data_IF_642716802195
#
_entry.id   IF_642716802195
#
_cell.length_a   1.000
_cell.length_b   1.000
_cell.length_c   1.000
_cell.angle_alpha   90.00
_cell.angle_beta   90.00
_cell.angle_gamma   90.00
#
_symmetry.space_group_name_H-M   'P 1'
#
loop_
_entity.id
_entity.type
_entity.pdbx_description
1 polymer ?
#
# COMPACT_ATOMS: atom_id res chain seq x y z
N UNK A 1 -0.16 18.54 -8.50
CA UNK A 1 -0.78 19.20 -7.60
C UNK A 1 0.60 20.00 -7.56
N UNK A 2 0.89 21.10 -7.26
CA UNK A 2 1.85 22.01 -6.98
C UNK A 2 1.74 22.64 -5.19
N UNK A 3 2.20 21.79 -4.15
CA UNK A 3 2.06 21.52 -2.75
C UNK A 3 2.68 23.20 -2.66
N UNK A 4 3.45 23.64 -2.76
CA UNK A 4 4.14 25.17 -2.11
C UNK A 4 3.21 25.98 -2.39
N UNK A 5 2.61 26.09 -3.86
CA UNK A 5 1.43 27.08 -4.25
C UNK A 5 0.18 27.27 -3.72
N UNK A 6 -0.02 25.71 -3.18
CA UNK A 6 -1.82 25.84 -2.23
C UNK A 6 -0.99 25.79 -1.07
N UNK A 7 0.43 25.67 -0.47
CA UNK A 7 0.56 26.16 0.81
C UNK A 7 0.41 27.18 1.34
N UNK A 8 0.97 28.13 0.38
CA UNK A 8 1.31 29.77 -0.09
C UNK A 8 -0.82 30.36 0.02
N UNK A 9 -1.55 29.21 -0.60
CA UNK A 9 -3.07 29.82 -1.07
C UNK A 9 -3.60 29.46 0.72
N UNK A 10 -3.20 28.72 1.51
CA UNK A 10 -3.82 28.26 2.29
C UNK A 10 -4.81 28.93 3.50
N UNK A 11 -3.92 30.37 3.89
CA UNK A 11 -4.59 30.93 4.51
C UNK A 11 -5.49 31.87 4.44
N UNK A 12 -5.82 32.07 2.72
CA UNK A 12 -6.67 32.44 2.08
C UNK A 12 -8.28 31.96 2.40
N UNK A 13 -7.89 30.54 1.91
CA UNK A 13 -8.91 29.37 1.57
C UNK A 13 -9.77 29.23 2.89
N UNK A 14 -8.79 29.23 4.09
CA UNK A 14 -9.45 28.99 5.23
C UNK A 14 -10.20 29.81 5.93
N UNK A 15 -9.55 30.81 5.73
CA UNK A 15 -9.59 32.30 6.94
C UNK A 15 -10.92 32.45 7.22
N UNK A 16 -12.11 31.84 6.45
CA UNK A 16 -13.77 32.46 6.73
C UNK A 16 -14.12 31.10 7.14
N UNK A 17 -13.16 29.85 7.66
CA UNK A 17 -13.63 28.69 8.05
C UNK A 17 -13.02 28.41 9.08
N UNK A 18 -11.83 29.40 9.74
CA UNK A 18 -11.85 29.38 11.10
C UNK A 18 -11.97 30.20 11.53
N UNK A 19 -12.19 30.09 13.61
CA UNK A 19 -13.11 30.51 14.09
C UNK A 19 -11.94 31.60 14.79
N UNK A 20 -12.64 33.16 14.62
CA UNK A 20 -11.91 34.17 14.90
C UNK A 20 -10.82 33.98 16.51
N UNK A 21 -10.94 33.07 17.37
CA UNK A 21 -10.09 33.32 18.72
C UNK A 21 -9.51 32.19 17.96
N UNK A 22 -9.01 31.37 17.35
CA UNK A 22 -7.93 30.73 16.97
C UNK A 22 -6.54 31.16 16.22
N UNK A 23 -5.54 31.35 16.68
CA UNK A 23 -4.24 32.38 16.45
C UNK A 23 -3.58 31.28 15.07
N UNK A 24 -3.73 29.82 14.93
CA UNK A 24 -3.46 28.46 14.37
C UNK A 24 -3.80 28.09 13.67
N UNK A 25 -3.92 27.07 12.53
CA UNK A 25 -4.72 25.97 11.86
C UNK A 25 -3.66 25.06 11.28
N UNK A 26 -3.87 23.91 11.14
CA UNK A 26 -2.75 22.84 10.85
C UNK A 26 -4.08 22.11 9.25
N UNK A 27 -2.44 21.71 8.34
CA UNK A 27 -3.44 21.04 6.94
C UNK A 27 -2.38 19.71 7.05
N UNK A 28 -3.00 18.98 6.27
CA UNK A 28 -2.39 17.53 5.51
C UNK A 28 -2.54 17.53 4.38
N UNK A 29 -1.51 17.36 3.29
CA UNK A 29 -1.41 17.08 2.30
C UNK A 29 -1.67 16.29 1.73
N UNK A 30 -2.40 15.09 1.12
CA UNK A 30 -3.06 14.00 0.40
C UNK A 30 -2.59 13.66 -1.04
N UNK A 31 -1.01 13.97 -1.12
CA UNK A 31 -0.65 14.08 -2.55
C UNK A 31 -0.11 12.78 -3.38
N UNK A 32 -0.57 11.73 -3.07
CA UNK A 32 0.12 10.48 -3.21
C UNK A 32 0.67 9.76 -2.67
N UNK A 33 1.93 11.31 -2.07
CA UNK A 33 3.38 10.46 -1.30
C UNK A 33 2.61 9.95 0.04
N UNK A 34 3.75 9.11 0.79
CA UNK A 34 4.16 8.63 1.91
C UNK A 34 4.21 9.51 2.86
N UNK A 35 3.51 9.89 3.75
CA UNK A 35 3.49 10.73 5.23
C UNK A 35 5.22 10.22 6.16
N UNK A 36 5.83 11.36 6.33
CA UNK A 36 6.80 11.08 7.60
C UNK A 36 6.74 11.22 8.88
N UNK A 37 6.89 10.64 9.44
CA UNK A 37 6.69 10.52 11.16
C UNK A 37 8.05 12.09 11.28
N UNK A 38 7.54 12.07 12.95
CA UNK A 38 9.03 13.25 13.39
C UNK A 38 9.94 12.35 13.81
N UNK A 39 9.83 10.95 13.53
CA UNK A 39 11.14 10.03 13.83
C UNK A 39 11.56 9.41 12.20
N UNK A 40 10.79 10.21 11.23
CA UNK A 40 11.63 9.34 10.02
C UNK A 40 10.68 8.22 10.06
N UNK A 41 10.19 7.78 10.29
CA UNK A 41 9.15 6.56 9.68
C UNK A 41 7.63 6.74 9.28
N UNK A 42 7.53 6.13 8.18
CA UNK A 42 6.41 6.19 7.52
C UNK A 42 5.44 6.20 8.28
N UNK A 43 3.97 6.45 7.86
CA UNK A 43 3.47 6.25 8.90
C UNK A 43 1.89 6.15 7.56
N UNK A 44 0.84 5.14 7.83
CA UNK A 44 -0.25 4.71 7.03
C UNK A 44 -1.20 5.83 7.68
N UNK A 45 -1.52 6.87 7.03
CA UNK A 45 -2.86 7.53 7.36
C UNK A 45 -4.06 6.71 7.34
N UNK A 46 -4.75 7.87 8.68
CA UNK A 46 -6.04 7.52 8.73
C UNK A 46 -7.40 7.65 8.16
N UNK A 47 -8.53 7.17 7.45
CA UNK A 47 -9.43 7.68 7.41
C UNK A 47 -10.12 8.83 8.01
N UNK A 48 -10.90 9.79 7.32
CA UNK A 48 -11.51 11.15 8.12
C UNK A 48 -12.79 11.36 7.20
N UNK A 49 -13.72 12.04 8.03
CA UNK A 49 -14.81 12.75 7.67
C UNK A 49 -14.44 14.11 7.52
N UNK A 50 -15.43 15.14 6.46
CA UNK A 50 -15.05 16.40 6.65
C UNK A 50 -15.89 17.00 5.45
N UNK A 51 -15.99 18.19 5.50
CA UNK A 51 -17.08 19.33 4.61
C UNK A 51 -15.68 19.48 3.49
N UNK A 52 -16.31 19.81 2.20
CA UNK A 52 -15.78 20.50 1.10
C UNK A 52 -15.52 22.14 1.55
N UNK A 53 -14.71 22.54 1.03
CA UNK A 53 -14.99 23.72 1.60
C UNK A 53 -14.02 25.26 0.33
N UNK A 54 -13.23 24.49 -0.38
CA UNK A 54 -12.97 24.83 -1.94
C UNK A 54 -11.91 23.87 -2.40
N UNK A 55 -12.59 24.62 -4.03
CA UNK A 55 -11.84 23.47 -5.47
C UNK A 55 -10.82 24.19 -5.98
N UNK A 56 -9.52 24.08 -5.73
CA UNK A 56 -8.71 25.03 -6.75
C UNK A 56 -8.57 24.66 -7.70
N UNK A 57 -9.14 23.54 -8.41
CA UNK A 57 -8.74 22.74 -9.21
C UNK A 57 -7.71 22.10 -9.47
N UNK A 58 -6.44 21.94 -8.98
CA UNK A 58 -5.82 21.24 -9.11
C UNK A 58 -5.76 20.30 -7.11
N UNK A 59 -6.60 20.71 -6.22
CA UNK A 59 -7.30 20.25 -5.00
C UNK A 59 -8.14 20.25 -4.46
N UNK A 60 -8.48 19.78 -3.83
CA UNK A 60 -9.73 19.97 -2.74
C UNK A 60 -9.07 19.82 -1.42
N UNK A 61 -9.76 20.95 -1.02
CA UNK A 61 -9.48 21.11 0.42
C UNK A 61 -10.69 21.08 1.33
N UNK A 62 -10.79 20.19 2.42
CA UNK A 62 -11.33 19.21 3.76
C UNK A 62 -11.51 19.93 4.45
N UNK A 63 -12.32 20.49 5.01
CA UNK A 63 -12.54 20.64 6.76
C UNK A 63 -13.03 19.92 7.26
N UNK A 64 -11.73 19.11 8.62
CA UNK A 64 -12.25 17.78 9.50
C UNK A 64 -11.95 18.40 10.64
N UNK A 65 -11.82 19.56 11.17
CA UNK A 65 -11.64 19.40 12.48
C UNK A 65 -11.77 20.97 12.55
N UNK A 66 -11.68 21.69 13.94
CA UNK A 66 -12.53 23.40 14.34
C UNK A 66 -11.49 24.07 13.70
N UNK A 67 -10.08 23.81 13.12
CA UNK A 67 -8.92 24.43 12.49
C UNK A 67 -8.50 23.16 11.76
N UNK A 68 -8.89 22.53 11.49
CA UNK A 68 -7.67 21.53 10.37
C UNK A 68 -8.34 21.10 9.18
N UNK A 69 -8.11 20.98 8.72
CA UNK A 69 -7.61 20.64 6.85
C UNK A 69 -7.12 19.53 6.12
N UNK A 70 -7.86 18.68 5.50
CA UNK A 70 -7.18 17.81 4.58
C UNK A 70 -6.98 18.60 3.46
N UNK A 71 -5.86 18.82 2.57
CA UNK A 71 -5.82 18.85 1.21
C UNK A 71 -5.25 17.59 0.22
N UNK A 72 -6.58 17.86 -0.89
CA UNK A 72 -6.15 16.25 -1.52
C UNK A 72 -5.86 16.57 -2.98
N UNK A 73 -5.17 16.05 -3.66
CA UNK A 73 -4.66 16.02 -4.96
C UNK A 73 -6.12 15.55 -5.85
N UNK A 74 -6.59 16.66 -6.56
CA UNK A 74 -7.49 15.99 -7.13
C UNK A 74 -7.68 15.40 -8.41
N UNK A 75 -6.05 15.03 -8.55
CA UNK A 75 -6.21 13.74 -9.46
C UNK A 75 -6.10 12.15 -8.99
N UNK A 76 -5.79 12.20 -7.88
CA UNK A 76 -5.97 11.25 -6.91
C UNK A 76 -7.38 10.94 -6.69
N UNK A 77 -8.34 11.19 -6.48
CA UNK A 77 -9.71 11.05 -6.28
C UNK A 77 -10.39 10.33 -6.82
N UNK A 78 -11.20 9.39 -6.26
CA UNK A 78 -12.31 8.48 -7.26
C UNK A 78 -13.23 8.74 -7.52
N UNK A 79 -13.87 9.70 -7.00
CA UNK A 79 -14.70 10.85 -7.22
C UNK A 79 -14.36 12.27 -6.44
N UNK A 80 -15.21 13.35 -7.34
CA UNK A 80 -14.12 14.78 -7.53
C UNK A 80 -15.44 15.87 -6.60
N UNK A 81 -15.83 15.72 -4.95
CA UNK A 81 -16.66 16.33 -4.72
C UNK A 81 -17.07 17.83 -4.60
N UNK A 82 -18.51 17.73 -5.10
CA UNK A 82 -18.57 19.80 -4.87
C UNK A 82 -18.39 20.25 -3.59
N UNK A 83 -17.88 21.73 -3.57
CA UNK A 83 -17.81 22.51 -2.48
C UNK A 83 -18.94 22.25 -1.56
N UNK A 84 -18.76 22.57 -0.54
CA UNK A 84 -20.59 22.21 0.65
C UNK A 84 -20.68 20.70 0.84
N UNK A 85 -20.36 19.84 0.06
CA UNK A 85 -20.55 18.49 0.26
C UNK A 85 -19.92 17.65 1.77
N UNK A 86 -20.48 17.16 2.08
CA UNK A 86 -19.59 15.94 3.52
C UNK A 86 -19.47 14.65 2.74
N UNK A 87 -18.19 14.58 2.83
CA UNK A 87 -17.23 13.30 2.31
C UNK A 87 -16.86 12.17 3.45
N UNK A 88 -16.71 10.69 3.40
CA UNK A 88 -15.62 10.23 4.21
C UNK A 88 -14.47 9.86 2.99
N UNK A 89 -13.45 9.93 3.09
CA UNK A 89 -11.94 9.88 2.79
C UNK A 89 -11.08 9.10 2.79
N UNK A 90 -10.97 7.88 2.66
CA UNK A 90 -10.10 6.78 2.61
C UNK A 90 -8.83 6.98 1.72
N UNK A 91 -7.91 7.76 2.47
CA UNK A 91 -6.72 7.89 1.48
C UNK A 91 -5.80 6.39 1.35
N UNK A 92 -4.77 5.88 0.88
CA UNK A 92 -4.11 4.85 0.85
C UNK A 92 -3.39 4.33 1.93
N UNK A 93 -3.28 3.60 2.45
CA UNK A 93 -2.69 2.17 3.63
C UNK A 93 -2.62 1.01 2.97
N UNK A 94 -0.97 1.07 3.36
CA UNK A 94 -0.35 -0.37 3.33
C UNK A 94 -1.45 -1.83 3.96
N UNK A 95 -1.42 -2.61 3.05
CA UNK A 95 -2.23 -4.08 3.90
C UNK A 95 -1.84 -5.06 3.83
N UNK A 96 -1.82 -6.05 4.37
CA UNK A 96 -1.83 -7.67 4.66
C UNK A 96 -2.49 -8.25 3.67
N UNK A 97 -1.78 -9.51 3.47
CA UNK A 97 -3.07 -10.35 2.76
C UNK A 97 -4.00 -10.51 3.07
N UNK A 98 -4.12 -10.84 4.93
CA UNK A 98 -5.44 -10.98 5.44
C UNK A 98 -6.44 -9.57 5.31
N UNK A 99 -6.07 -8.63 4.53
CA UNK A 99 -6.92 -7.35 4.63
C UNK A 99 -6.70 -6.52 5.06
N UNK A 100 -6.38 -6.94 6.04
CA UNK A 100 -5.83 -5.82 7.28
C UNK A 100 -4.30 -4.51 7.46
N UNK A 101 -4.36 -3.97 7.85
CA UNK A 101 -3.41 -2.64 7.96
C UNK A 101 -2.23 -3.29 7.98
N UNK A 102 -1.14 -2.69 7.36
CA UNK A 102 0.20 -2.96 8.12
C UNK A 102 0.56 -2.72 8.96
N UNK A 103 0.05 -1.58 9.48
CA UNK A 103 0.62 -1.45 11.09
C UNK A 103 -1.01 -1.92 12.04
N UNK A 104 -1.30 -2.99 11.92
CA UNK A 104 -2.39 -3.60 12.91
C UNK A 104 -1.32 -4.39 13.75
N UNK A 105 -1.28 -4.67 14.99
CA UNK A 105 -0.37 -5.63 15.53
C UNK A 105 -0.72 -6.63 16.00
N UNK A 106 0.32 -7.56 15.58
CA UNK A 106 0.15 -9.07 15.75
C UNK A 106 0.01 -9.44 17.25
N UNK A 107 -1.07 -10.14 17.25
CA UNK A 107 -1.68 -11.15 18.85
C UNK A 107 -0.77 -12.40 18.95
N UNK A 108 -0.28 -13.13 20.00
CA UNK A 108 0.24 -14.20 20.28
C UNK A 108 -0.18 -14.10 22.04
N UNK A 109 -1.04 -15.53 21.64
CA UNK A 109 -0.83 -15.97 23.31
C UNK A 109 0.18 -16.71 23.38
N UNK A 110 0.86 -16.78 24.56
CA UNK A 110 2.24 -17.20 25.36
C UNK A 110 2.05 -18.07 26.15
N UNK A 111 2.81 -18.78 26.67
CA UNK A 111 2.36 -19.23 28.00
C UNK A 111 3.38 -19.34 29.21
N UNK A 112 3.55 -19.01 30.43
CA UNK A 112 4.34 -18.96 31.29
C UNK A 112 4.81 -20.33 31.85
N UNK A 113 6.13 -20.54 32.63
CA UNK A 113 6.22 -21.78 32.93
C UNK A 113 5.39 -22.27 34.10
N UNK A 114 4.11 -22.03 34.36
CA UNK A 114 3.03 -22.74 35.19
C UNK A 114 1.75 -22.84 34.43
N UNK A 115 2.18 -22.34 33.17
CA UNK A 115 1.27 -22.74 32.04
C UNK A 115 -0.24 -21.75 32.17
N UNK A 116 -0.15 -20.76 32.99
CA UNK A 116 -0.60 -19.37 32.49
C UNK A 116 -0.96 -18.57 31.27
N UNK A 117 -1.83 -18.63 30.15
CA UNK A 117 -1.79 -17.55 29.44
C UNK A 117 -1.33 -16.58 29.26
N UNK A 118 -0.88 -15.63 28.83
CA UNK A 118 -0.84 -14.40 28.28
C UNK A 118 -0.69 -13.99 27.17
N UNK A 119 -1.20 -12.40 26.68
CA UNK A 119 -0.99 -12.23 25.24
C UNK A 119 0.10 -10.92 25.02
N UNK A 120 1.13 -11.33 24.33
CA UNK A 120 2.02 -10.49 23.51
C UNK A 120 1.48 -10.02 22.66
N UNK A 121 1.68 -8.76 22.57
CA UNK A 121 1.02 -7.81 21.49
C UNK A 121 2.22 -7.10 20.98
N UNK A 122 2.39 -7.48 19.67
CA UNK A 122 3.62 -6.68 18.93
C UNK A 122 3.15 -5.47 17.95
N UNK A 123 3.93 -4.24 18.34
CA UNK A 123 3.44 -3.07 17.13
C UNK A 123 5.12 -2.78 16.80
N UNK A 124 4.83 -3.06 15.13
CA UNK A 124 6.14 -2.67 14.00
C UNK A 124 5.58 -1.90 14.21
N UNK A 125 6.84 -0.91 13.80
CA UNK A 125 6.85 0.52 13.58
C UNK A 125 7.53 0.32 12.25
N UNK A 126 7.06 1.53 11.32
CA UNK A 126 8.06 1.88 10.27
C UNK A 126 7.74 0.88 8.75
N UNK A 127 8.20 -0.26 8.93
CA UNK A 127 8.35 -1.46 8.02
C UNK A 127 7.92 -2.69 8.56
N UNK A 128 6.47 -2.86 8.46
CA UNK A 128 5.63 -4.28 9.05
C UNK A 128 5.51 -4.90 7.60
N UNK A 129 6.63 -5.80 7.16
CA UNK A 129 6.27 -6.68 6.23
C UNK A 129 4.78 -7.24 5.57
N UNK A 130 4.43 -7.53 4.87
CA UNK A 130 2.83 -8.18 4.69
C UNK A 130 3.77 -9.65 4.33
N UNK A 131 3.58 -10.76 5.57
CA UNK A 131 3.88 -12.37 5.26
C UNK A 131 3.08 -12.60 4.20
N UNK A 132 4.04 -13.10 3.10
CA UNK A 132 3.38 -14.28 2.31
C UNK A 132 2.45 -15.18 2.98
N UNK A 133 1.04 -15.60 1.81
CA UNK A 133 0.47 -16.62 2.52
C UNK A 133 0.75 -18.03 2.39
N UNK A 134 2.04 -18.20 2.33
CA UNK A 134 2.80 -19.78 2.58
C UNK A 134 3.39 -20.06 3.08
N UNK A 135 3.17 -21.66 3.34
CA UNK A 135 4.37 -21.98 4.68
C UNK A 135 5.47 -22.34 3.87
N UNK A 136 5.85 -22.25 5.39
CA UNK A 136 7.92 -22.15 5.38
C UNK A 136 8.01 -23.04 4.66
N UNK A 137 9.43 -22.98 3.21
CA UNK A 137 9.88 -23.67 2.12
C UNK A 137 11.36 -24.41 2.90
N UNK A 138 11.48 -25.62 2.57
CA UNK A 138 12.69 -26.32 2.97
C UNK A 138 14.08 -25.91 2.29
N UNK A 139 13.28 -26.01 1.15
CA UNK A 139 14.66 -25.05 0.16
C UNK A 139 15.22 -23.68 0.94
N UNK A 140 16.74 -23.51 0.78
CA UNK A 140 17.38 -22.74 1.31
C UNK A 140 16.92 -21.52 0.73
N UNK A 141 17.74 -21.67 -0.67
CA UNK A 141 17.14 -21.18 -1.88
C UNK A 141 15.83 -20.16 -2.20
N UNK A 142 14.50 -21.15 -1.80
CA UNK A 142 13.15 -20.69 -1.99
C UNK A 142 12.84 -19.88 -0.79
N UNK A 143 13.31 -19.65 0.45
CA UNK A 143 13.54 -19.25 1.52
C UNK A 143 14.13 -18.00 1.74
N UNK A 144 15.31 -17.78 1.33
CA UNK A 144 16.10 -16.35 0.47
C UNK A 144 15.27 -15.91 -0.46
N UNK A 145 14.50 -16.24 -1.67
CA UNK A 145 13.47 -15.63 -2.19
C UNK A 145 12.81 -15.08 -1.58
N UNK A 146 11.83 -15.87 -0.77
CA UNK A 146 10.74 -15.41 0.04
C UNK A 146 11.09 -14.41 1.09
N UNK A 147 12.22 -14.45 1.21
CA UNK A 147 12.84 -13.18 2.41
C UNK A 147 12.82 -12.41 2.26
N UNK A 148 13.44 -12.27 0.48
CA UNK A 148 13.63 -10.93 -0.34
C UNK A 148 12.22 -10.17 -0.50
N UNK A 149 11.24 -11.11 -1.42
CA UNK A 149 10.07 -10.28 -1.52
C UNK A 149 9.22 -9.63 0.11
N UNK A 150 9.40 -10.31 0.88
CA UNK A 150 9.02 -9.60 2.04
C UNK A 150 9.64 -8.70 2.29
N UNK A 151 11.40 -8.74 2.34
CA UNK A 151 12.01 -7.41 3.31
C UNK A 151 12.43 -6.35 2.33
N UNK A 152 12.66 -6.61 0.93
CA UNK A 152 13.42 -5.43 0.59
C UNK A 152 12.12 -4.63 -0.25
N UNK A 153 12.19 -3.45 -0.55
CA UNK A 153 11.28 -2.08 -0.48
C UNK A 153 11.28 -2.55 -1.83
N UNK A 154 10.02 -1.81 -2.38
CA UNK A 154 9.44 -1.23 -3.27
C UNK A 154 9.99 0.12 -3.77
N UNK A 155 10.20 0.27 -5.55
CA UNK A 155 10.80 1.22 -5.70
C UNK A 155 10.71 3.16 -5.51
N UNK A 156 9.42 3.21 -4.85
CA UNK A 156 8.30 3.89 -4.27
C UNK A 156 9.05 4.27 -2.56
N UNK A 157 9.39 3.71 -2.42
CA UNK A 157 10.21 3.58 -1.00
C UNK A 157 9.51 3.56 0.12
N UNK A 158 8.14 3.44 0.08
CA UNK A 158 7.33 3.59 1.71
C UNK A 158 6.99 1.96 1.23
N UNK A 159 6.44 1.32 0.29
CA UNK A 159 6.05 -0.32 -0.03
C UNK A 159 7.48 -1.22 0.17
N UNK A 160 6.82 -2.43 1.21
CA UNK A 160 7.79 -3.39 0.70
C UNK A 160 7.35 -4.01 -0.81
N UNK A 161 7.94 -5.25 -1.67
CA UNK A 161 7.25 -5.99 -2.46
C UNK A 161 6.35 -6.61 -1.90
N UNK A 162 5.94 -7.17 -1.13
CA UNK A 162 4.62 -7.45 -0.45
C UNK A 162 3.69 -6.86 -0.20
N UNK A 163 4.01 -5.48 -0.35
CA UNK A 163 2.83 -4.23 -0.14
C UNK A 163 2.50 -4.40 -1.49
N UNK A 164 3.12 -4.27 -2.45
CA UNK A 164 3.10 -4.01 -4.15
C UNK A 164 2.49 -4.97 -4.60
N UNK A 165 2.59 -6.52 -4.29
CA UNK A 165 1.69 -7.96 -4.36
C UNK A 165 0.53 -7.60 -3.99
N UNK A 166 0.20 -7.47 -3.14
CA UNK A 166 -1.17 -7.25 -2.06
C UNK A 166 -2.14 -6.19 -3.11
N UNK A 167 -1.17 -4.74 -3.49
CA UNK A 167 -1.55 -3.87 -4.53
C UNK A 167 -2.45 -4.23 -5.67
N UNK A 168 -1.25 -5.50 -5.92
CA UNK A 168 -1.85 -5.37 -7.54
C UNK A 168 -2.79 -7.04 -7.23
N UNK A 169 -3.34 -7.58 -6.14
CA UNK A 169 -4.52 -8.29 -6.39
C UNK A 169 -3.59 -9.84 -6.00
N UNK A 170 -2.23 -9.63 -5.63
CA UNK A 170 -1.89 -10.97 -5.71
C UNK A 170 -2.64 -11.95 -4.99
N UNK A 171 -2.75 -13.06 -5.47
CA UNK A 171 -3.74 -14.16 -4.62
C UNK A 171 -3.16 -15.48 -5.19
N UNK A 172 -3.97 -16.45 -4.49
CA UNK A 172 -3.27 -18.18 -5.76
C UNK A 172 -1.82 -18.47 -5.66
N UNK A 173 -1.62 -18.37 -4.11
CA UNK A 173 0.38 -18.70 -3.92
C UNK A 173 0.16 -19.83 -4.08
N UNK A 174 1.72 -20.75 -4.98
CA UNK A 174 2.32 -21.75 -4.64
C UNK A 174 3.39 -21.78 -5.48
N UNK A 175 4.49 -22.99 -4.88
CA UNK A 175 5.54 -22.85 -4.43
C UNK A 175 6.00 -24.27 -5.28
N UNK A 176 7.30 -23.83 -6.06
CA UNK A 176 8.24 -25.42 -5.89
C UNK A 176 9.47 -25.26 -5.23
N UNK A 177 8.90 -26.14 -3.85
CA UNK A 177 10.16 -26.53 -2.97
C UNK A 177 10.70 -27.31 -3.58
N UNK A 178 11.80 -27.31 -4.31
CA UNK A 178 12.63 -28.66 -4.49
C UNK A 178 13.60 -29.40 -3.16
N UNK A 179 14.54 -30.27 -3.35
CA UNK A 179 15.50 -30.64 -2.53
C UNK A 179 16.66 -29.70 -2.94
N UNK A 180 17.99 -29.82 -2.30
CA UNK A 180 18.84 -29.11 -2.38
C UNK A 180 19.49 -29.67 -3.68
N UNK A 181 19.49 -30.62 -3.74
CA UNK A 181 20.40 -31.59 -4.90
C UNK A 181 19.83 -31.72 -5.93
N UNK A 182 18.08 -31.26 -6.28
CA UNK A 182 17.65 -31.10 -7.84
C UNK A 182 17.36 -29.89 -7.82
N UNK A 183 17.62 -28.62 -7.47
CA UNK A 183 17.30 -27.11 -7.78
C UNK A 183 17.61 -26.65 -8.96
N UNK A 184 18.71 -27.37 -9.70
CA UNK A 184 19.62 -27.30 -11.28
C UNK A 184 18.14 -27.62 -12.69
N UNK A 185 17.60 -29.01 -11.85
CA UNK A 185 16.54 -29.63 -12.51
C UNK A 185 15.32 -29.03 -12.49
N UNK A 186 14.52 -28.71 -11.08
CA UNK A 186 13.44 -27.92 -10.42
C UNK A 186 13.77 -26.64 -10.00
N UNK A 187 13.99 -25.43 -11.15
CA UNK A 187 14.22 -24.08 -10.06
C UNK A 187 13.72 -24.20 -9.05
N UNK A 188 13.83 -23.30 -7.82
CA UNK A 188 12.72 -23.02 -6.76
C UNK A 188 12.17 -22.07 -7.18
N UNK A 189 11.15 -21.86 -7.13
CA UNK A 189 10.26 -20.69 -7.55
C UNK A 189 8.39 -20.30 -6.59
N UNK A 190 8.17 -19.33 -6.93
CA UNK A 190 7.26 -18.64 -6.21
C UNK A 190 6.02 -18.21 -6.84
N UNK A 191 4.47 -18.72 -7.17
CA UNK A 191 3.91 -18.01 -8.56
C UNK A 191 2.60 -17.92 -7.62
N UNK A 192 2.28 -16.59 -8.31
CA UNK A 192 1.03 -16.22 -7.70
C UNK A 192 -0.30 -15.73 -8.98
N UNK A 193 -1.17 -15.03 -8.84
CA UNK A 193 -2.57 -14.35 -9.63
C UNK A 193 -2.04 -13.10 -9.63
N UNK A 194 -2.35 -12.37 -10.61
CA UNK A 194 -2.51 -10.78 -9.91
C UNK A 194 -3.84 -10.32 -11.14
N UNK A 195 -4.39 -9.06 -10.71
CA UNK A 195 -5.57 -8.49 -11.67
C UNK A 195 -5.29 -7.21 -11.74
N UNK A 196 -4.27 -6.34 -12.22
CA UNK A 196 -4.37 -5.15 -12.37
C UNK A 196 -4.27 -4.44 -14.03
N UNK A 197 -4.63 -3.39 -14.13
CA UNK A 197 -4.56 -2.41 -15.68
C UNK A 197 -3.15 -3.42 -16.35
N UNK A 198 -2.37 -3.61 -15.55
CA UNK A 198 -0.87 -3.95 -16.97
C UNK A 198 -0.80 -5.09 -16.78
N UNK A 199 -0.77 -6.32 -15.68
CA UNK A 199 -1.51 -7.65 -16.36
C UNK A 199 -2.58 -8.45 -15.92
N UNK A 200 -3.25 -9.24 -15.93
CA UNK A 200 -3.95 -10.16 -15.41
C UNK A 200 -3.47 -11.23 -15.96
N UNK A 201 -2.86 -12.60 -15.08
CA UNK A 201 -2.63 -13.98 -15.27
C UNK A 201 -1.91 -14.77 -13.57
N UNK A 202 -0.98 -15.15 -14.52
CA UNK A 202 -0.16 -15.89 -12.94
C UNK A 202 1.34 -15.45 -13.57
N UNK A 203 2.20 -14.79 -12.29
CA UNK A 203 3.41 -14.14 -12.46
C UNK A 203 4.44 -15.48 -11.78
N UNK A 204 5.02 -15.76 -12.08
CA UNK A 204 6.01 -17.01 -11.59
C UNK A 204 7.58 -16.27 -11.63
N UNK A 205 7.85 -15.94 -10.49
CA UNK A 205 9.54 -15.76 -9.75
C UNK A 205 10.00 -16.96 -9.30
N UNK A 206 11.31 -17.40 -10.37
CA UNK A 206 11.97 -18.66 -10.21
C UNK A 206 12.91 -18.36 -10.09
N UNK A 207 13.92 -18.65 -9.18
CA UNK A 207 15.53 -18.80 -8.95
C UNK A 207 16.90 -19.64 -9.91
N UNK A 208 17.35 -18.94 -10.61
CA UNK A 208 17.99 -19.97 -11.87
C UNK A 208 19.48 -19.66 -11.42
N UNK A 209 20.04 -21.24 -10.81
CA UNK A 209 21.16 -21.56 -10.14
C UNK A 209 22.47 -21.12 -11.00
N UNK A 210 22.39 -21.55 -11.99
CA UNK A 210 23.15 -21.48 -13.01
C UNK A 210 23.86 -20.10 -12.77
N UNK A 211 22.89 -18.66 -13.29
CA UNK A 211 23.15 -17.42 -13.53
C UNK A 211 23.51 -16.67 -11.97
N UNK A 212 22.56 -17.55 -11.11
CA UNK A 212 22.58 -16.71 -10.04
C UNK A 212 21.72 -15.70 -10.00
N UNK A 213 20.35 -15.77 -10.51
CA UNK A 213 19.75 -14.70 -10.87
C UNK A 213 18.51 -15.37 -10.76
N UNK A 214 17.46 -14.37 -10.22
CA UNK A 214 16.03 -14.71 -10.79
C UNK A 214 15.60 -14.44 -12.15
N UNK A 215 14.50 -15.04 -13.05
CA UNK A 215 13.48 -15.00 -13.55
C UNK A 215 12.64 -14.65 -13.12
N UNK A 216 11.44 -14.04 -13.72
CA UNK A 216 9.86 -13.42 -13.75
C UNK A 216 9.02 -14.15 -15.31
N UNK A 217 8.22 -15.06 -15.03
CA UNK A 217 7.50 -15.42 -16.18
C UNK A 217 6.20 -15.13 -15.88
N UNK A 218 5.55 -14.28 -17.02
CA UNK A 218 4.22 -14.32 -17.00
C UNK A 218 3.19 -14.77 -17.56
N UNK A 219 2.18 -15.85 -17.17
CA UNK A 219 2.09 -16.55 -17.89
C UNK A 219 0.05 -16.12 -17.77
N UNK A 220 -0.79 -16.18 -19.36
CA UNK A 220 -1.90 -16.11 -19.18
C UNK A 220 -2.56 -17.57 -19.90
N UNK A 221 -3.84 -17.87 -19.25
CA UNK A 221 -4.64 -18.96 -19.66
C UNK A 221 -3.65 -20.08 -19.82
N UNK A 222 -2.61 -20.36 -19.61
CA UNK A 222 -1.54 -21.67 -19.60
C UNK A 222 -0.66 -21.00 -20.48
N UNK A 223 -0.80 -20.22 -20.56
CA UNK A 223 0.87 -19.75 -22.20
C UNK A 223 1.52 -18.84 -21.62
N UNK A 224 2.35 -18.97 -22.24
CA UNK A 224 3.83 -17.81 -21.33
C UNK A 224 3.51 -16.42 -22.14
N UNK A 225 3.74 -15.18 -21.42
CA UNK A 225 3.39 -14.29 -22.45
C UNK A 225 4.88 -13.82 -22.50
N UNK A 226 5.00 -13.92 -21.29
CA UNK A 226 6.43 -12.78 -21.29
C UNK A 226 7.24 -13.65 -20.12
N UNK A 227 8.81 -13.50 -20.23
CA UNK A 227 9.56 -14.12 -19.81
C UNK A 227 11.05 -12.97 -19.65
N UNK A 228 11.17 -12.03 -18.14
CA UNK A 228 12.24 -11.40 -17.59
C UNK A 228 13.33 -12.88 -17.41
N UNK A 229 14.53 -12.31 -18.60
CA UNK A 229 15.33 -13.15 -17.57
C UNK A 229 16.27 -12.41 -16.92
N UNK A 230 17.39 -12.21 -16.43
CA UNK A 230 18.76 -11.89 -15.46
C UNK A 230 18.37 -10.75 -14.82
N UNK A 231 17.28 -11.23 -14.09
CA UNK A 231 16.64 -10.30 -12.77
C UNK A 231 17.60 -10.20 -11.66
N UNK A 232 18.13 -9.25 -11.16
CA UNK A 232 18.74 -9.03 -10.08
C UNK A 232 18.28 -8.57 -9.06
N UNK A 233 18.58 -9.60 -7.99
CA UNK A 233 18.27 -9.52 -6.57
C UNK A 233 18.01 -7.93 -6.03
N UNK A 234 18.77 -7.17 -6.40
CA UNK A 234 17.91 -5.74 -5.90
C UNK A 234 17.21 -4.80 -6.87
N UNK A 235 17.23 -5.29 -7.92
CA UNK A 235 16.23 -5.08 -9.22
C UNK A 235 14.75 -5.85 -9.10
N UNK A 236 14.79 -6.52 -8.44
CA UNK A 236 13.46 -7.56 -8.20
C UNK A 236 12.30 -6.66 -8.22
N UNK A 237 12.16 -5.62 -7.16
CA UNK A 237 11.20 -5.09 -6.57
C UNK A 237 10.62 -3.53 -8.38
N UNK A 238 11.68 -3.34 -8.68
CA UNK A 238 11.74 -2.46 -9.86
C UNK A 238 11.21 -3.34 -11.18
N UNK A 239 11.47 -4.62 -11.11
CA UNK A 239 11.05 -5.29 -12.32
C UNK A 239 9.44 -5.62 -12.25
N UNK A 240 9.14 -6.08 -10.65
CA UNK A 240 8.05 -6.28 -10.60
C UNK A 240 7.02 -4.88 -10.92
N UNK A 241 6.96 -4.21 -10.18
CA UNK A 241 6.62 -2.65 -10.40
C UNK A 241 6.22 -2.07 -11.95
N UNK A 242 7.32 -2.58 -12.81
CA UNK A 242 7.22 -2.57 -14.02
C UNK A 242 6.35 -3.42 -14.84
N UNK A 243 6.27 -4.64 -14.44
CA UNK A 243 5.53 -5.88 -15.17
C UNK A 243 4.15 -5.69 -14.28
N UNK A 244 3.60 -5.33 -13.12
CA UNK A 244 2.30 -5.44 -12.75
C UNK A 244 1.84 -4.64 -11.76
N UNK A 245 2.34 -3.40 -11.20
CA UNK A 245 2.07 -2.07 -10.41
C UNK A 245 1.57 -1.25 -11.28
N UNK A 246 -0.08 -0.67 -11.56
CA UNK A 246 -0.84 0.07 -12.32
C UNK A 246 -1.23 1.43 -11.47
N UNK A 247 -0.42 1.45 -10.33
CA UNK A 247 -0.54 2.61 -9.73
C UNK A 247 -1.76 3.03 -9.11
N UNK A 248 -2.97 2.18 -9.46
CA UNK A 248 -4.09 2.37 -8.88
C UNK A 248 -4.37 2.38 -7.56
N UNK A 249 -3.55 1.80 -6.56
CA UNK A 249 -3.18 2.00 -4.94
C UNK A 249 -3.48 3.36 -4.61
N UNK A 250 -2.45 4.55 -5.71
CA UNK A 250 -2.55 5.96 -4.90
C UNK A 250 -3.84 6.56 -4.99
N UNK A 251 -4.92 6.03 -5.54
CA UNK A 251 -6.38 6.63 -5.46
C UNK A 251 -6.98 6.93 -3.98
N UNK A 252 -7.33 7.68 -3.95
CA UNK A 252 -8.05 8.12 -2.74
C UNK A 252 -9.57 7.97 -2.72
N UNK A 253 -10.10 7.44 -2.23
CA UNK A 253 -11.18 7.15 -2.18
C UNK A 253 -12.42 7.79 -1.19
N UNK A 254 -12.88 8.79 -2.03
CA UNK A 254 -13.99 9.27 -1.72
C UNK A 254 -15.57 9.43 -1.83
N UNK A 255 -16.05 9.50 -0.72
CA UNK A 255 -17.62 8.91 -0.82
C UNK A 255 -18.73 9.71 -0.32
N UNK A 256 -19.53 10.41 -0.91
CA UNK A 256 -20.40 11.08 -0.71
C UNK A 256 -21.35 11.04 0.68
N UNK A 257 -21.41 11.52 1.55
CA UNK A 257 -22.04 11.25 3.09
C UNK A 257 -23.29 11.99 2.62
N UNK A 258 -24.54 11.30 2.08
CA UNK A 258 -25.75 11.59 1.96
C UNK A 258 -26.50 12.58 3.58
N UNK A 259 -26.31 13.78 3.36
CA UNK A 259 -27.22 14.60 4.68
C UNK A 259 -28.70 14.26 4.59
N UNK A 260 -28.89 14.09 5.76
CA UNK A 260 -30.40 13.60 5.94
C UNK A 260 -31.46 14.11 5.02
N UNK A 261 -32.49 13.44 4.95
CA UNK A 261 -33.06 13.64 4.46
C UNK A 261 -34.50 14.98 3.75
N UNK A 262 -34.79 15.13 2.46
CA UNK A 262 -35.39 16.61 2.30
C UNK A 262 -36.18 16.92 3.27
N UNK A 263 -36.38 17.76 3.60
CA UNK A 263 -37.25 18.42 4.46
C UNK A 263 -38.54 18.71 3.62
N UNK A 264 -39.83 18.03 3.54
CA UNK A 264 -40.79 18.04 2.78
C UNK A 264 -41.18 19.17 3.35
N UNK A 265 -41.18 20.72 2.71
CA UNK A 265 -42.80 21.92 3.18
C UNK A 265 -44.12 20.94 3.10
#
# INVERSE_FOLDING_TARGET
MDTQAIRAQMPVLVSGHVPRNVRTFKFNIFDGQPKVSTLGFHIDPKPFEGKVIADTGDAIVVKIGRAEFAVLDRTLLTEVPGEGTKVQVQPYVRRRFDGLRADTPEERTEYTEDGTPYTVKTHILGSAPAKLPISQPRCPELQELINQLEQLPAPDGFRCITHLLVDAGARDFSVVDPLPNDIIRTPPAISFTVATAKFQGQVTVLYERADDLYAIELTRAGELVERIDQVFFDSLGETLEQLIDDGSWRRIRVQHLSGSKPTRH
#
